data_IF_341936301676
#
_entry.id   IF_341936301676
#
_cell.length_a   1.000
_cell.length_b   1.000
_cell.length_c   1.000
_cell.angle_alpha   90.00
_cell.angle_beta   90.00
_cell.angle_gamma   90.00
#
_symmetry.space_group_name_H-M   'P 1'
#
loop_
_entity.id
_entity.type
_entity.pdbx_description
1 polymer ?
#
# COMPACT_ATOMS: atom_id res chain seq x y z
N UNK A 1 4.41 -4.63 -3.26
CA UNK A 1 3.96 -5.14 -2.41
C UNK A 1 5.52 -5.94 -2.54
N UNK A 2 6.19 -6.17 -1.10
CA UNK A 2 7.05 -6.94 -1.15
C UNK A 2 7.12 -8.05 -0.21
N UNK A 3 7.01 -9.75 -0.42
CA UNK A 3 7.32 -10.78 0.54
C UNK A 3 8.95 -10.67 1.21
N UNK A 4 8.93 -11.38 2.24
CA UNK A 4 10.03 -11.72 2.97
C UNK A 4 10.05 -12.43 3.74
N UNK A 5 11.02 -13.73 2.91
CA UNK A 5 11.16 -15.01 3.47
C UNK A 5 12.60 -14.99 4.21
N UNK A 6 12.86 -15.92 5.63
CA UNK A 6 13.97 -16.31 5.73
C UNK A 6 15.08 -17.04 4.68
N UNK A 7 15.88 -16.84 4.34
CA UNK A 7 16.68 -17.75 3.50
C UNK A 7 17.07 -19.13 3.81
N UNK A 8 17.02 -19.63 2.94
CA UNK A 8 17.62 -21.26 3.35
C UNK A 8 19.21 -20.91 3.72
N UNK A 9 19.71 -21.98 4.10
CA UNK A 9 21.17 -22.25 4.37
C UNK A 9 22.18 -22.19 3.64
N UNK A 10 23.50 -21.67 3.61
CA UNK A 10 24.05 -20.60 3.33
C UNK A 10 24.14 -20.02 1.73
N UNK A 11 23.64 -19.28 1.08
CA UNK A 11 23.80 -18.67 -0.44
C UNK A 11 24.84 -17.49 0.17
N UNK A 12 25.97 -16.75 -0.41
CA UNK A 12 26.59 -15.74 -0.20
C UNK A 12 25.09 -14.68 -0.52
N UNK A 13 25.50 -13.27 0.86
CA UNK A 13 24.67 -12.29 0.25
C UNK A 13 24.93 -11.97 -1.15
N UNK A 14 23.90 -11.39 -2.29
CA UNK A 14 23.80 -11.07 -3.55
C UNK A 14 24.82 -9.31 -3.29
N UNK A 15 24.89 -9.08 -4.23
CA UNK A 15 25.92 -7.82 -4.31
C UNK A 15 24.77 -6.78 -3.55
N UNK A 16 25.28 -5.75 -2.66
CA UNK A 16 24.16 -5.08 -1.78
C UNK A 16 23.00 -5.98 -0.70
N UNK A 17 23.16 -6.74 -0.33
CA UNK A 17 22.87 -7.43 0.54
C UNK A 17 22.94 -6.69 2.15
N UNK A 18 22.50 -7.20 3.13
CA UNK A 18 22.59 -6.49 4.06
C UNK A 18 24.19 -6.68 4.92
N UNK A 19 24.55 -5.46 5.97
CA UNK A 19 25.76 -6.05 6.83
C UNK A 19 26.07 -7.34 7.07
N UNK A 20 24.90 -7.75 7.37
CA UNK A 20 24.81 -8.92 8.38
C UNK A 20 23.98 -10.07 7.64
N UNK A 21 24.48 -11.64 7.64
CA UNK A 21 23.53 -11.96 7.23
C UNK A 21 22.32 -13.07 7.34
N UNK A 22 22.00 -12.46 8.85
CA UNK A 22 20.77 -12.76 9.53
C UNK A 22 19.78 -11.93 9.75
N UNK A 23 20.60 -10.58 8.43
CA UNK A 23 19.36 -9.49 8.04
C UNK A 23 18.55 -9.77 6.57
N UNK A 24 19.01 -10.57 5.91
CA UNK A 24 18.74 -11.16 4.48
C UNK A 24 17.53 -11.66 4.37
N UNK A 25 17.15 -11.77 3.32
CA UNK A 25 15.36 -11.89 3.07
C UNK A 25 15.38 -12.74 1.56
N UNK A 26 14.82 -13.41 1.17
CA UNK A 26 14.09 -14.23 -0.11
C UNK A 26 13.14 -13.06 -0.42
N UNK A 27 13.36 -11.99 -1.13
CA UNK A 27 12.18 -10.71 -2.18
C UNK A 27 11.42 -10.99 -3.19
N UNK A 28 9.84 -11.34 -2.97
CA UNK A 28 8.81 -11.24 -3.91
C UNK A 28 8.39 -9.66 -3.96
N UNK A 29 8.30 -9.81 -5.33
CA UNK A 29 7.48 -8.36 -5.73
C UNK A 29 6.62 -8.59 -7.23
N UNK A 30 5.48 -8.87 -6.60
CA UNK A 30 4.83 -9.25 -7.80
C UNK A 30 3.78 -8.17 -8.20
N UNK A 31 4.00 -7.94 -9.44
CA UNK A 31 2.39 -7.17 -10.17
C UNK A 31 1.22 -7.29 -9.62
N UNK A 32 0.37 -6.60 -8.89
CA UNK A 32 -1.26 -6.59 -8.48
C UNK A 32 -1.69 -6.99 -9.94
N UNK A 33 -3.02 -8.10 -10.57
CA UNK A 33 -3.30 -8.46 -11.04
C UNK A 33 -4.37 -7.18 -12.04
N UNK A 34 -3.57 -6.91 -12.97
CA UNK A 34 -3.98 -5.91 -13.94
C UNK A 34 -3.03 -4.37 -13.86
N UNK A 35 -2.17 -5.11 -13.48
CA UNK A 35 -0.83 -3.80 -13.00
C UNK A 35 0.21 -4.20 -13.75
N UNK A 36 1.36 -3.17 -14.58
CA UNK A 36 1.92 -3.38 -15.06
C UNK A 36 2.37 -5.17 -15.78
N UNK A 37 3.51 -5.96 -15.57
CA UNK A 37 3.38 -7.08 -16.10
C UNK A 37 2.12 -8.28 -15.70
N UNK A 38 1.24 -7.92 -15.44
CA UNK A 38 0.40 -9.10 -14.68
C UNK A 38 -1.11 -8.59 -15.69
N UNK A 39 -0.88 -8.58 -16.69
CA UNK A 39 -1.65 -7.84 -18.01
C UNK A 39 -1.31 -9.08 -19.23
N UNK A 40 -2.39 -9.23 -19.67
CA UNK A 40 -3.70 -8.69 -19.60
C UNK A 40 -4.75 -9.81 -18.57
N UNK A 41 -5.92 -9.02 -18.44
CA UNK A 41 -6.81 -9.36 -17.36
C UNK A 41 -7.70 -10.17 -18.84
N UNK A 42 -7.84 -11.85 -17.93
CA UNK A 42 -8.45 -12.79 -18.32
C UNK A 42 -10.11 -13.03 -17.87
N UNK A 43 -10.01 -12.05 -16.80
CA UNK A 43 -11.09 -12.35 -16.25
C UNK A 43 -11.58 -10.82 -15.14
N UNK A 44 -12.98 -11.10 -15.13
CA UNK A 44 -13.91 -9.67 -14.78
C UNK A 44 -13.72 -9.54 -12.82
N UNK A 45 -13.54 -8.60 -12.50
CA UNK A 45 -13.84 -8.37 -10.78
C UNK A 45 -13.21 -9.37 -10.13
N UNK A 46 -11.50 -9.08 -10.49
CA UNK A 46 -10.82 -9.22 -9.41
C UNK A 46 -10.35 -7.77 -8.93
N UNK A 47 -10.28 -7.70 -7.74
CA UNK A 47 -10.68 -7.24 -6.30
C UNK A 47 -9.28 -7.52 -5.20
N UNK A 48 -8.98 -6.61 -3.89
CA UNK A 48 -8.19 -6.92 -3.11
C UNK A 48 -8.59 -8.10 -2.38
N UNK A 49 -9.68 -8.58 -1.75
CA UNK A 49 -9.71 -9.63 -1.34
C UNK A 49 -9.26 -10.87 -2.20
N UNK A 50 -9.68 -10.90 -3.75
CA UNK A 50 -9.01 -11.83 -4.46
C UNK A 50 -8.11 -12.05 -5.15
N UNK A 51 -7.08 -11.00 -4.58
CA UNK A 51 -5.54 -10.82 -5.19
C UNK A 51 -4.81 -11.29 -3.96
N UNK A 52 -5.28 -11.08 -2.04
CA UNK A 52 -4.96 -11.26 -1.15
C UNK A 52 -5.10 -12.70 -1.25
N UNK A 53 -6.00 -14.15 -1.70
CA UNK A 53 -6.21 -15.06 -1.77
C UNK A 53 -5.07 -15.77 -2.88
N UNK A 54 -4.86 -14.88 -3.73
CA UNK A 54 -3.56 -15.14 -5.03
C UNK A 54 -2.52 -15.14 -4.42
N UNK A 55 -2.16 -14.29 -3.36
CA UNK A 55 -0.96 -14.01 -3.46
C UNK A 55 -0.60 -15.36 -1.94
N UNK A 56 -1.55 -15.78 -0.90
CA UNK A 56 -1.68 -16.73 -0.27
C UNK A 56 -1.02 -17.82 -0.94
N UNK A 57 -1.72 -18.14 -1.89
CA UNK A 57 -1.62 -18.82 -2.97
C UNK A 57 -0.02 -19.17 -3.62
N UNK A 58 0.05 -18.23 -4.05
CA UNK A 58 1.70 -17.89 -4.56
C UNK A 58 2.34 -18.29 -3.69
N UNK A 59 2.76 -17.79 -2.26
CA UNK A 59 3.94 -17.39 -1.89
C UNK A 59 3.61 -19.59 -0.81
N UNK A 60 2.55 -20.28 -0.83
CA UNK A 60 2.22 -21.41 -0.33
C UNK A 60 2.63 -22.18 -1.00
N UNK A 61 1.89 -22.06 -2.18
CA UNK A 61 1.50 -23.65 -3.22
C UNK A 61 2.47 -23.17 -3.98
N UNK A 62 2.81 -22.29 -4.73
CA UNK A 62 3.51 -22.09 -6.20
C UNK A 62 4.77 -22.11 -5.60
N UNK A 63 5.09 -21.09 -4.81
CA UNK A 63 6.84 -20.89 -4.46
C UNK A 63 7.01 -21.41 -3.36
N UNK A 64 6.51 -22.48 -2.50
CA UNK A 64 6.86 -23.03 -0.84
C UNK A 64 7.51 -22.56 0.08
N UNK A 65 6.95 -21.31 -0.01
CA UNK A 65 6.63 -20.43 1.52
C UNK A 65 5.76 -20.47 2.73
N UNK A 66 6.03 -21.71 3.31
CA UNK A 66 4.66 -21.75 4.28
C UNK A 66 4.46 -21.02 5.21
N UNK A 67 5.50 -20.19 5.97
CA UNK A 67 5.07 -18.55 6.26
C UNK A 67 6.01 -17.71 5.79
N UNK A 68 5.43 -16.47 5.95
CA UNK A 68 5.93 -15.64 5.09
C UNK A 68 5.81 -14.07 5.81
N UNK A 69 6.77 -13.39 5.47
CA UNK A 69 6.34 -11.77 5.74
C UNK A 69 5.33 -11.23 4.56
N UNK A 70 4.65 -10.29 4.93
CA UNK A 70 4.13 -9.16 4.03
C UNK A 70 4.23 -8.03 3.97
N UNK A 71 4.77 -7.12 3.35
CA UNK A 71 4.85 -5.33 3.46
C UNK A 71 4.33 -4.55 1.98
N UNK A 72 3.71 -3.37 2.53
CA UNK A 72 3.39 -3.04 1.60
C UNK A 72 2.69 -1.39 1.83
N UNK A 73 2.85 0.10 0.70
CA UNK A 73 1.95 0.99 0.82
C UNK A 73 0.78 0.85 0.08
N UNK A 74 -0.17 1.57 0.06
CA UNK A 74 -1.05 1.80 -0.66
C UNK A 74 -2.17 0.84 -0.53
N UNK A 75 -2.55 0.74 -1.99
CA UNK A 75 -3.26 -1.06 -1.96
C UNK A 75 -2.23 -2.33 -1.15
N UNK A 76 -0.87 -2.29 -1.28
CA UNK A 76 -0.17 -2.95 -0.91
C UNK A 76 -0.34 -2.63 0.81
N UNK A 77 -0.42 -1.86 1.52
CA UNK A 77 -1.22 -1.79 2.42
C UNK A 77 -1.70 -2.54 3.26
N UNK A 78 -3.31 -2.28 2.16
CA UNK A 78 -4.65 -2.64 2.31
C UNK A 78 -4.65 -4.16 2.42
N UNK A 79 -3.92 -4.51 1.17
CA UNK A 79 -3.51 -6.11 0.92
C UNK A 79 -2.50 -6.92 1.87
N UNK A 80 -1.40 -5.92 2.36
CA UNK A 80 -0.98 -7.12 3.70
C UNK A 80 -1.70 -6.98 5.06
N UNK A 81 -2.23 -5.73 5.34
CA UNK A 81 -2.97 -6.09 6.29
C UNK A 81 -4.24 -7.14 6.26
N UNK A 82 -4.95 -7.05 5.36
CA UNK A 82 -6.10 -8.24 5.12
C UNK A 82 -5.18 -9.86 4.67
N UNK A 83 -3.94 -9.41 4.43
CA UNK A 83 -3.22 -10.97 4.57
C UNK A 83 -2.96 -11.69 5.67
N UNK A 84 -2.74 -10.96 6.78
CA UNK A 84 -2.20 -11.38 7.91
C UNK A 84 -3.87 -11.43 8.87
N UNK A 85 -4.90 -10.55 8.74
CA UNK A 85 -5.83 -11.20 9.09
C UNK A 85 -6.71 -12.34 8.58
N UNK A 86 -6.59 -12.36 7.22
CA UNK A 86 -6.97 -14.21 6.85
C UNK A 86 -6.40 -15.18 6.67
N UNK A 87 -5.12 -14.97 7.05
CA UNK A 87 -3.86 -16.01 6.96
C UNK A 87 -3.15 -15.69 8.09
N UNK A 88 -3.43 -15.73 9.62
CA UNK A 88 -2.58 -14.93 10.54
C UNK A 88 -1.70 -16.60 10.60
N UNK A 89 -1.59 -17.64 10.68
CA UNK A 89 -0.86 -18.74 10.74
C UNK A 89 -0.14 -18.64 9.59
N UNK A 90 -0.13 -17.93 8.28
CA UNK A 90 0.91 -18.03 7.19
C UNK A 90 1.79 -16.87 7.34
N UNK A 91 1.10 -15.89 8.36
CA UNK A 91 1.96 -14.33 8.02
C UNK A 91 2.64 -14.63 9.62
N UNK A 92 3.99 -14.21 9.03
CA UNK A 92 5.12 -13.83 10.08
C UNK A 92 5.05 -12.54 10.66
N UNK A 93 4.41 -11.77 10.25
CA UNK A 93 4.11 -10.31 10.62
C UNK A 93 3.88 -8.93 8.97
N UNK A 94 3.29 -8.14 9.46
CA UNK A 94 2.95 -7.13 8.73
C UNK A 94 3.73 -5.73 8.74
N UNK A 95 4.12 -4.80 7.71
CA UNK A 95 4.94 -3.93 7.72
C UNK A 95 4.16 -2.94 6.67
N UNK A 96 3.50 -2.28 7.35
CA UNK A 96 2.32 -0.99 6.03
C UNK A 96 3.05 0.40 6.36
N UNK A 97 3.54 1.04 4.74
CA UNK A 97 3.93 2.32 5.19
C UNK A 97 2.38 3.60 5.04
N UNK A 98 1.05 3.09 5.17
CA UNK A 98 -0.22 3.60 4.66
C UNK A 98 -0.76 3.10 5.94
N UNK A 99 -1.29 3.35 6.96
CA UNK A 99 -2.32 2.72 7.94
C UNK A 99 -3.40 2.03 7.82
N UNK A 100 -3.33 1.33 6.70
CA UNK A 100 -4.80 0.26 6.35
C UNK A 100 -4.82 -0.14 7.29
N UNK A 101 -5.51 -0.58 8.25
CA UNK A 101 -5.86 -1.44 9.62
C UNK A 101 -6.85 -1.79 9.32
N UNK A 102 -7.31 -3.41 8.78
CA UNK A 102 -8.48 -3.90 8.30
C UNK A 102 -9.63 -3.62 9.47
N UNK A 103 -9.44 -3.66 10.85
CA UNK A 103 -10.34 -3.38 12.02
C UNK A 103 -10.49 -1.81 12.31
N UNK A 104 -10.09 -0.51 11.90
CA UNK A 104 -9.69 1.02 11.41
C UNK A 104 -10.87 1.16 10.24
N UNK A 105 -10.86 0.29 9.48
CA UNK A 105 -11.37 0.57 7.89
C UNK A 105 -12.70 -0.05 7.93
N UNK A 106 -13.65 -1.18 9.15
CA UNK A 106 -14.91 -1.62 9.31
C UNK A 106 -15.57 -0.86 10.05
N UNK A 107 -16.29 0.60 10.20
CA UNK A 107 -16.88 1.22 11.35
C UNK A 107 -18.12 0.26 11.30
N UNK A 108 -18.79 0.72 12.54
CA UNK A 108 -20.25 -0.41 12.56
C UNK A 108 -20.84 0.54 11.28
N UNK A 109 -20.93 1.24 11.26
CA UNK A 109 -21.59 1.71 9.99
C UNK A 109 -20.85 2.26 8.74
N UNK A 110 -20.87 1.10 8.15
CA UNK A 110 -20.04 1.10 6.81
C UNK A 110 -20.70 1.39 5.55
N UNK A 111 -21.04 2.70 4.85
CA UNK A 111 -21.75 2.77 3.89
C UNK A 111 -21.95 1.39 2.70
N UNK A 112 -23.11 1.25 2.29
CA UNK A 112 -23.46 -0.06 1.62
C UNK A 112 -22.33 0.44 0.28
N UNK A 113 -21.65 -0.91 -0.43
CA UNK A 113 -20.71 -0.37 -1.32
C UNK A 113 -21.02 -0.35 -2.60
N UNK A 114 -20.57 0.77 -2.92
CA UNK A 114 -21.00 1.40 -4.31
C UNK A 114 -21.94 2.60 -4.38
N UNK A 115 -22.06 2.70 -2.67
CA UNK A 115 -23.45 3.70 -2.66
C UNK A 115 -22.64 5.19 -2.75
N UNK A 116 -23.46 6.23 -3.43
CA UNK A 116 -23.48 7.78 -2.78
C UNK A 116 -22.76 8.10 -1.31
N UNK A 117 -23.04 7.64 -0.26
CA UNK A 117 -22.34 7.72 1.02
C UNK A 117 -21.02 7.52 1.08
N UNK A 118 -20.58 5.90 0.68
CA UNK A 118 -19.43 5.58 0.35
C UNK A 118 -18.50 6.60 -0.55
N UNK A 119 -19.12 6.90 -1.22
CA UNK A 119 -18.07 7.83 -1.97
C UNK A 119 -17.71 9.23 -2.00
N UNK A 120 -19.06 9.63 -1.05
CA UNK A 120 -18.92 11.06 -0.37
C UNK A 120 -17.59 10.53 0.64
N UNK A 121 -17.68 9.90 0.97
CA UNK A 121 -17.30 9.47 2.82
C UNK A 121 -15.32 9.08 2.06
N UNK A 122 -14.90 8.82 0.36
CA UNK A 122 -14.11 8.12 0.28
C UNK A 122 -13.41 9.76 -0.77
N UNK A 123 -14.44 10.46 -1.05
CA UNK A 123 -14.18 11.79 -1.50
C UNK A 123 -13.87 13.03 -0.43
N UNK A 124 -14.68 12.76 0.58
CA UNK A 124 -13.82 14.23 1.84
C UNK A 124 -13.19 13.18 2.76
N UNK A 125 -12.39 12.12 2.29
CA UNK A 125 -10.84 11.32 2.73
C UNK A 125 -11.11 11.09 4.23
N UNK A 126 -10.16 10.91 5.17
CA UNK A 126 -9.64 10.29 6.32
C UNK A 126 -9.84 11.39 7.33
N UNK A 127 -10.10 12.55 6.76
CA UNK A 127 -10.50 14.07 7.47
C UNK A 127 -12.08 14.24 8.06
N UNK A 128 -12.97 12.96 7.09
CA UNK A 128 -14.33 12.98 7.75
C UNK A 128 -14.04 11.53 8.94
N UNK A 129 -12.96 10.71 9.00
CA UNK A 129 -12.80 9.74 9.83
C UNK A 129 -12.78 9.86 10.89
N UNK A 130 -11.46 10.83 10.99
CA UNK A 130 -10.70 11.96 11.99
C UNK A 130 -11.37 13.07 12.46
N UNK A 131 -10.80 13.82 13.60
CA UNK A 131 -10.16 15.29 14.35
C UNK A 131 -9.22 15.17 14.40
N UNK A 132 -8.42 16.83 14.50
CA UNK A 132 -7.51 17.22 14.94
C UNK A 132 -7.31 16.59 16.49
N UNK A 133 -8.43 16.47 17.23
CA UNK A 133 -8.53 16.32 18.41
C UNK A 133 -8.30 14.45 18.78
N UNK A 134 -8.51 14.25 18.13
CA UNK A 134 -8.07 12.64 18.20
C UNK A 134 -6.57 12.20 18.15
N UNK A 135 -5.80 12.93 17.37
CA UNK A 135 -4.60 12.72 17.60
C UNK A 135 -3.80 13.18 18.97
N UNK A 136 -3.10 13.25 19.34
CA UNK A 136 -2.34 13.22 20.48
C UNK A 136 -1.36 14.99 20.21
N UNK A 137 -1.09 15.57 21.27
CA UNK A 137 -0.73 16.67 20.81
C UNK A 137 0.59 16.67 19.83
N UNK A 138 1.64 15.85 20.10
CA UNK A 138 2.94 15.98 19.04
C UNK A 138 2.44 15.24 17.45
N UNK A 139 1.46 14.69 17.57
CA UNK A 139 0.72 14.07 16.34
C UNK A 139 -0.36 15.39 15.25
N UNK A 140 -0.57 16.23 16.43
CA UNK A 140 -1.93 16.75 15.34
C UNK A 140 -1.60 17.42 14.43
N UNK A 141 0.21 17.86 13.92
CA UNK A 141 0.51 18.56 13.25
C UNK A 141 0.17 17.70 12.06
N UNK A 142 0.05 16.37 12.04
CA UNK A 142 -0.09 14.88 10.57
C UNK A 142 -1.27 15.49 10.11
N UNK A 143 -2.53 15.80 10.86
CA UNK A 143 -4.27 15.88 10.46
C UNK A 143 -4.07 17.08 9.48
N UNK A 144 -2.87 18.19 9.51
CA UNK A 144 -3.07 19.62 8.64
C UNK A 144 -2.11 19.08 6.99
N UNK A 145 -0.99 18.21 7.30
CA UNK A 145 -0.68 17.72 6.26
C UNK A 145 -1.63 16.85 5.48
N UNK A 146 -2.65 15.94 6.05
CA UNK A 146 -3.36 15.11 5.60
C UNK A 146 -4.23 15.77 4.94
N UNK A 147 -5.02 16.62 5.32
CA UNK A 147 -6.21 17.29 4.64
C UNK A 147 -5.32 18.57 3.23
N UNK A 148 -4.18 18.96 3.33
CA UNK A 148 -3.62 19.56 2.49
C UNK A 148 -2.96 18.62 1.08
N UNK A 149 -2.83 17.57 1.45
CA UNK A 149 -2.24 16.50 1.02
C UNK A 149 -3.71 15.77 -0.17
N UNK A 150 -4.54 15.56 0.75
CA UNK A 150 -5.71 14.60 0.16
C UNK A 150 -6.26 15.36 -0.73
N UNK A 151 -6.80 16.74 -0.73
CA UNK A 151 -7.16 17.64 -2.15
C UNK A 151 -6.20 17.29 -3.35
N UNK A 152 -5.40 16.31 -3.38
CA UNK A 152 -4.69 16.11 -4.21
C UNK A 152 -4.94 15.07 -5.27
N UNK A 153 -5.61 14.27 -4.15
CA UNK A 153 -5.80 12.42 -4.43
C UNK A 153 -7.51 12.39 -4.40
N UNK A 154 -8.30 13.61 -4.71
CA UNK A 154 -9.82 13.39 -5.32
C UNK A 154 -9.76 13.12 -6.23
N UNK A 155 -9.26 13.98 -7.79
CA UNK A 155 -9.51 13.45 -9.03
C UNK A 155 -9.46 11.97 -9.30
N UNK A 156 -8.12 11.66 -8.64
CA UNK A 156 -7.70 10.58 -8.84
C UNK A 156 -8.97 9.43 -8.28
N UNK A 157 -9.07 9.44 -7.13
CA UNK A 157 -10.06 8.13 -5.84
C UNK A 157 -11.54 8.91 -7.08
N UNK A 158 -12.14 9.92 -7.32
CA UNK A 158 -13.38 9.96 -7.70
C UNK A 158 -13.69 9.12 -8.75
N UNK A 159 -12.57 9.53 -9.95
CA UNK A 159 -12.99 8.91 -11.30
C UNK A 159 -12.16 7.32 -11.49
N UNK A 160 -11.12 7.09 -10.63
CA UNK A 160 -10.95 5.28 -10.63
C UNK A 160 -12.11 4.66 -10.01
N UNK A 161 -13.01 5.04 -9.34
CA UNK A 161 -14.08 4.51 -8.30
C UNK A 161 -15.31 4.37 -9.15
N UNK A 162 -15.35 6.00 -10.07
CA UNK A 162 -16.83 6.16 -10.71
C UNK A 162 -16.98 6.01 -12.36
N UNK A 163 -15.92 5.68 -12.59
CA UNK A 163 -15.96 6.16 -14.39
C UNK A 163 -14.23 5.81 -14.72
N UNK A 164 -13.86 4.84 -14.53
CA UNK A 164 -12.75 4.10 -14.97
C UNK A 164 -12.29 4.09 -16.26
N UNK A 165 -13.23 3.41 -16.82
CA UNK A 165 -13.40 3.38 -18.54
C UNK A 165 -13.33 4.49 -19.46
N UNK A 166 -13.85 5.73 -19.08
CA UNK A 166 -14.23 6.49 -20.06
C UNK A 166 -12.86 7.41 -20.01
N UNK A 167 -11.88 7.01 -18.42
CA UNK A 167 -10.41 8.16 -18.44
C UNK A 167 -9.64 6.77 -19.11
N UNK A 168 -10.00 5.77 -19.07
CA UNK A 168 -8.89 4.80 -19.39
C UNK A 168 -8.73 4.58 -20.93
N UNK A 169 -9.78 5.33 -22.02
CA UNK A 169 -8.94 5.53 -23.28
C UNK A 169 -8.59 6.47 -23.37
N UNK A 170 -8.33 7.92 -22.86
CA UNK A 170 -8.09 8.88 -22.86
C UNK A 170 -6.08 8.81 -22.58
N UNK A 171 -6.47 8.07 -21.31
CA UNK A 171 -4.50 7.80 -21.01
C UNK A 171 -4.32 6.60 -21.66
N UNK A 172 -4.55 5.48 -22.34
CA UNK A 172 -4.25 4.48 -23.28
C UNK A 172 -3.83 5.41 -24.75
N UNK A 173 -4.89 6.15 -25.12
CA UNK A 173 -4.78 7.22 -26.61
C UNK A 173 -3.55 7.92 -26.16
N UNK A 174 -2.82 8.47 -25.47
CA UNK A 174 -1.89 9.68 -25.18
C UNK A 174 -1.08 9.39 -23.93
N UNK A 175 0.28 9.13 -24.88
CA UNK A 175 1.38 8.80 -23.65
C UNK A 175 1.78 10.22 -22.86
N UNK A 176 1.39 11.59 -23.35
CA UNK A 176 1.60 12.72 -22.62
C UNK A 176 0.12 13.22 -21.84
N UNK A 177 -0.41 12.18 -22.35
CA UNK A 177 -1.34 12.21 -20.80
C UNK A 177 -1.05 11.00 -19.64
N UNK A 178 -1.02 10.17 -20.25
CA UNK A 178 -0.76 9.33 -19.20
C UNK A 178 0.80 9.83 -18.48
N UNK A 179 1.51 9.99 -18.96
CA UNK A 179 2.73 10.61 -18.15
C UNK A 179 2.11 11.81 -17.72
N UNK A 180 1.82 13.11 -17.52
CA UNK A 180 1.04 13.81 -16.78
C UNK A 180 -0.06 13.12 -15.39
N UNK A 181 -0.69 12.13 -15.87
CA UNK A 181 -1.86 12.20 -14.71
C UNK A 181 -0.60 11.25 -14.13
N UNK A 182 0.55 10.31 -14.31
CA UNK A 182 1.60 9.23 -13.13
C UNK A 182 2.17 10.22 -12.40
N UNK A 183 3.32 11.26 -13.61
CA UNK A 183 4.00 11.78 -12.82
C UNK A 183 3.11 13.55 -11.98
N UNK A 184 2.47 13.69 -12.10
CA UNK A 184 1.33 14.19 -11.23
C UNK A 184 1.34 13.94 -9.80
N UNK A 185 0.52 12.60 -10.03
CA UNK A 185 0.60 12.26 -8.66
C UNK A 185 2.17 11.65 -7.67
N UNK A 186 3.65 11.45 -8.19
CA UNK A 186 4.52 11.34 -7.77
C UNK A 186 4.66 12.81 -7.25
N UNK A 187 4.60 13.82 -7.89
CA UNK A 187 5.05 15.02 -7.64
C UNK A 187 4.40 15.11 -6.03
N UNK A 188 2.96 15.20 -6.17
CA UNK A 188 2.49 15.63 -5.40
C UNK A 188 1.91 14.84 -3.88
N UNK A 189 2.66 13.64 -3.87
CA UNK A 189 2.13 12.60 -3.08
C UNK A 189 3.40 12.19 -2.31
N UNK A 190 4.95 12.72 -3.06
CA UNK A 190 5.87 12.79 -2.36
C UNK A 190 6.69 13.55 -0.98
N UNK A 191 7.75 13.61 -0.78
CA UNK A 191 8.30 14.45 0.04
C UNK A 191 9.13 15.24 -1.03
N UNK A 192 8.80 16.22 -1.70
CA UNK A 192 9.39 16.94 -3.05
C UNK A 192 9.00 18.88 -2.29
N UNK A 193 9.40 19.67 -2.81
CA UNK A 193 9.32 20.82 -2.31
C UNK A 193 8.44 21.51 -3.71
N UNK A 194 7.96 21.06 -4.44
CA UNK A 194 7.43 20.81 -5.98
C UNK A 194 7.87 20.85 -6.76
N UNK A 195 8.96 20.16 -7.35
CA UNK A 195 10.15 19.20 -7.95
C UNK A 195 9.87 18.32 -7.87
N UNK A 196 9.59 17.24 -8.71
CA UNK A 196 9.30 16.11 -8.50
C UNK A 196 10.90 15.14 -8.95
N UNK A 197 11.65 16.07 -9.36
CA UNK A 197 12.87 15.24 -9.77
C UNK A 197 13.81 15.37 -8.58
N UNK A 198 13.74 16.20 -7.09
CA UNK A 198 14.09 16.11 -6.01
C UNK A 198 13.50 14.53 -5.45
N UNK A 199 12.62 14.04 -5.66
CA UNK A 199 12.27 12.23 -5.47
C UNK A 199 12.91 11.50 -6.12
N UNK A 200 12.57 11.60 -7.28
CA UNK A 200 12.64 10.28 -7.95
C UNK A 200 13.69 11.24 -9.59
N UNK A 201 15.00 10.84 -9.58
CA UNK A 201 15.45 10.18 -11.45
C UNK A 201 14.55 10.86 -12.09
N UNK A 202 14.66 11.34 -13.18
CA UNK A 202 13.97 11.60 -14.71
C UNK A 202 13.91 9.96 -15.05
N UNK A 203 15.02 9.28 -15.22
CA UNK A 203 14.83 7.80 -15.55
C UNK A 203 13.78 7.09 -14.98
N UNK A 204 13.85 6.85 -13.60
CA UNK A 204 12.59 5.83 -12.90
C UNK A 204 11.07 6.91 -13.33
N UNK A 205 11.21 7.64 -13.71
CA UNK A 205 9.61 8.46 -13.57
C UNK A 205 9.41 7.41 -15.12
N UNK A 206 10.43 7.38 -16.12
CA UNK A 206 10.00 7.48 -17.81
C UNK A 206 9.84 6.10 -17.71
N UNK A 207 10.80 5.00 -16.72
CA UNK A 207 10.25 3.64 -16.95
C UNK A 207 8.93 3.23 -16.08
N UNK A 208 8.86 3.93 -15.11
CA UNK A 208 6.86 4.21 -14.67
C UNK A 208 6.04 3.91 -15.28
N UNK A 209 6.15 5.05 -16.28
CA UNK A 209 5.19 5.56 -17.43
C UNK A 209 5.06 4.98 -18.58
N UNK A 210 6.58 4.45 -19.18
CA UNK A 210 6.85 2.89 -20.13
C UNK A 210 6.00 1.75 -19.38
N UNK A 211 6.55 1.50 -18.55
CA UNK A 211 6.10 0.02 -17.87
C UNK A 211 4.04 0.14 -18.20
N UNK A 212 3.54 1.47 -17.81
CA UNK A 212 1.94 1.65 -17.69
C UNK A 212 1.57 1.52 -19.19
N UNK A 213 2.29 2.40 -20.21
CA UNK A 213 1.86 2.55 -21.39
C UNK A 213 2.76 1.09 -22.26
N UNK A 214 3.61 0.41 -22.45
CA UNK A 214 3.75 -0.69 -22.93
C UNK A 214 2.94 -2.11 -22.47
N UNK A 215 2.60 -1.82 -21.45
CA UNK A 215 1.53 -2.69 -21.11
C UNK A 215 0.05 -2.65 -21.10
N UNK A 216 -0.24 -2.10 -21.66
CA UNK A 216 -1.37 -1.35 -21.68
C UNK A 216 -2.55 -1.19 -20.15
N UNK A 217 -1.81 -1.51 -19.55
CA UNK A 217 -2.19 -1.36 -17.93
C UNK A 217 -2.95 -0.30 -17.45
N UNK A 218 -2.92 0.79 -17.94
CA UNK A 218 -3.62 1.61 -16.98
C UNK A 218 -4.72 1.59 -17.06
N UNK A 219 -5.65 1.14 -18.13
CA UNK A 219 -7.17 0.34 -18.56
C UNK A 219 -7.74 -0.07 -17.15
N UNK A 220 -6.71 -1.56 -17.06
CA UNK A 220 -6.76 -2.70 -15.59
C UNK A 220 -6.64 -2.17 -14.45
N UNK A 221 -5.37 -1.49 -14.45
CA UNK A 221 -5.21 -0.87 -13.24
C UNK A 221 -6.60 0.27 -12.28
N UNK A 222 -6.62 1.52 -12.90
CA UNK A 222 -8.08 1.70 -12.81
C UNK A 222 -9.44 1.39 -12.51
N UNK A 223 -9.57 0.06 -12.95
CA UNK A 223 -10.90 -0.67 -13.25
C UNK A 223 -10.15 -1.51 -11.09
N UNK A 224 -9.18 -1.70 -11.04
CA UNK A 224 -8.93 -1.98 -9.45
C UNK A 224 -9.75 -1.29 -8.53
N UNK A 225 -9.91 -0.19 -8.42
CA UNK A 225 -10.75 0.68 -7.70
C UNK A 225 -12.06 0.33 -7.91
N UNK A 226 -12.34 0.63 -8.95
CA UNK A 226 -14.11 0.08 -9.15
C UNK A 226 -14.60 -1.19 -8.44
N UNK A 227 -13.28 -2.47 -8.82
CA UNK A 227 -14.44 -3.65 -8.53
C UNK A 227 -13.72 -3.47 -6.61
N UNK A 228 -12.61 -3.07 -6.43
CA UNK A 228 -12.53 -2.96 -4.91
C UNK A 228 -13.58 -2.21 -3.96
N UNK A 229 -13.51 -1.50 -4.17
CA UNK A 229 -14.59 -0.29 -3.44
C UNK A 229 -16.39 -0.87 -3.68
N UNK A 230 -16.65 -1.17 -4.45
CA UNK A 230 -18.04 -2.05 -4.73
C UNK A 230 -17.86 -3.62 -4.41
N UNK A 231 -17.19 -3.91 -3.60
CA UNK A 231 -16.96 -5.63 -3.18
C UNK A 231 -16.62 -5.22 -1.45
N UNK A 232 -18.10 -5.78 -0.90
CA UNK A 232 -18.10 -5.52 0.53
C UNK A 232 -17.06 -6.16 1.27
N UNK A 233 -16.06 -5.82 2.13
CA UNK A 233 -15.26 -6.26 2.82
C UNK A 233 -15.81 -7.71 3.62
N UNK A 234 -14.77 -8.43 3.44
CA UNK A 234 -15.22 -10.07 4.00
C UNK A 234 -14.54 -10.50 5.59
N UNK A 235 -15.16 -11.34 5.97
CA UNK A 235 -15.19 -11.28 7.33
C UNK A 235 -13.86 -12.05 7.78
N UNK A 236 -13.15 -11.71 8.61
CA UNK A 236 -12.03 -12.09 9.16
C UNK A 236 -12.41 -13.36 9.83
N UNK A 237 -11.73 -14.40 9.06
CA UNK A 237 -12.43 -15.50 9.88
C UNK A 237 -11.61 -16.19 11.06
N UNK A 238 -10.99 -15.80 11.75
CA UNK A 238 -10.26 -16.10 12.99
C UNK A 238 -9.53 -14.62 13.64
N UNK A 239 -10.60 -13.73 14.60
CA UNK A 239 -10.08 -12.07 14.80
C UNK A 239 -9.30 -12.15 16.06
N UNK A 240 -9.69 -13.47 16.36
CA UNK A 240 -8.62 -13.49 17.56
C UNK A 240 -7.10 -13.62 17.61
N UNK A 241 -6.85 -14.73 16.55
CA UNK A 241 -5.39 -14.74 15.49
C UNK A 241 -5.12 -13.64 14.86
N UNK A 242 -5.85 -13.05 14.37
CA UNK A 242 -5.14 -12.12 13.81
C UNK A 242 -5.19 -10.65 14.21
N UNK A 243 -5.53 -10.53 15.50
CA UNK A 243 -4.95 -9.77 16.68
C UNK A 243 -3.63 -9.88 17.06
N UNK A 244 -3.01 -11.34 16.95
CA UNK A 244 -1.96 -11.44 17.33
C UNK A 244 -0.84 -11.05 16.33
N UNK A 245 -1.15 -11.13 14.94
CA UNK A 245 -0.50 -11.06 14.00
C UNK A 245 0.36 -9.65 14.19
N UNK A 246 1.97 -9.56 14.18
CA UNK A 246 2.55 -8.43 14.79
C UNK A 246 2.86 -7.19 13.79
N UNK A 247 2.50 -5.90 13.59
CA UNK A 247 2.36 -5.21 12.58
C UNK A 247 4.06 -4.34 13.19
N UNK A 248 4.38 -3.86 11.95
CA UNK A 248 4.97 -2.26 11.30
C UNK A 248 4.70 -1.29 11.22
N UNK A 249 4.80 -0.34 11.66
CA UNK A 249 4.11 0.94 11.05
C UNK A 249 5.25 2.01 10.38
N UNK A 250 5.83 2.23 9.69
CA UNK A 250 6.75 3.58 9.64
C UNK A 250 5.91 4.70 9.40
N UNK A 251 6.28 6.12 10.07
CA UNK A 251 5.37 7.27 9.77
C UNK A 251 6.11 7.85 9.21
N UNK A 252 6.22 7.89 8.27
CA UNK A 252 7.19 8.91 6.92
C UNK A 252 5.94 10.42 7.05
N UNK A 253 7.03 11.47 6.82
CA UNK A 253 6.34 13.15 7.33
C UNK A 253 5.75 13.23 6.25
N UNK A 254 5.79 12.92 5.10
CA UNK A 254 4.64 12.78 3.99
C UNK A 254 3.96 12.41 3.10
N UNK A 255 3.38 11.62 4.17
CA UNK A 255 2.71 10.72 3.46
C UNK A 255 1.06 11.22 3.87
N UNK A 256 -0.05 10.60 2.69
CA UNK A 256 -1.50 10.97 2.51
C UNK A 256 -2.33 10.76 3.12
N UNK A 257 -1.73 9.44 4.37
CA UNK A 257 -3.04 9.44 5.32
C UNK A 257 -2.12 9.01 6.79
N UNK A 258 -2.74 9.39 7.97
CA UNK A 258 -2.09 9.06 9.11
C UNK A 258 -3.62 8.94 10.13
N UNK A 259 -2.90 8.20 11.07
CA UNK A 259 -3.65 7.57 11.94
C UNK A 259 -3.26 7.85 13.65
N UNK A 260 -3.96 8.17 14.77
CA UNK A 260 -3.63 8.60 15.78
C UNK A 260 -2.85 7.21 15.93
N UNK A 261 -1.63 7.07 17.43
CA UNK A 261 -0.46 6.45 17.34
C UNK A 261 -1.92 5.12 18.09
N UNK A 262 -2.48 5.68 19.36
CA UNK A 262 -3.53 4.96 20.41
C UNK A 262 -4.41 4.10 19.38
N UNK A 263 -4.95 5.02 18.41
CA UNK A 263 -5.69 4.10 17.49
C UNK A 263 -5.58 2.72 16.85
N UNK A 264 -4.08 2.85 16.40
CA UNK A 264 -3.53 1.90 15.69
C UNK A 264 -3.10 1.12 16.67
N UNK A 265 -2.47 0.91 18.09
CA UNK A 265 -2.24 0.02 18.79
C UNK A 265 -2.94 -0.41 19.49
N UNK A 266 -4.65 -0.26 19.47
CA UNK A 266 -5.77 -0.28 20.01
C UNK A 266 -6.49 -1.61 19.25
N UNK A 267 -5.89 -1.29 17.70
CA UNK A 267 -6.77 -2.01 16.96
C UNK A 267 -5.96 -3.24 16.29
N UNK A 268 -4.65 -3.24 16.22
CA UNK A 268 -3.57 -4.09 16.22
C UNK A 268 -2.46 -4.13 16.90
N UNK A 269 -1.64 -5.63 16.96
CA UNK A 269 -0.92 -5.91 17.78
C UNK A 269 1.00 -5.21 17.20
N UNK A 270 0.85 -3.41 17.21
CA UNK A 270 2.04 -3.25 16.59
C UNK A 270 2.91 -2.80 17.41
N UNK A 271 4.44 -3.22 16.97
CA UNK A 271 5.45 -4.09 17.81
C UNK A 271 6.51 -3.10 17.12
N UNK A 272 6.39 -2.34 15.92
CA UNK A 272 7.00 -1.75 15.49
C UNK A 272 6.70 0.03 15.32
N UNK A 273 7.20 0.95 15.79
CA UNK A 273 6.83 2.42 15.25
C UNK A 273 7.58 3.38 15.10
N UNK A 274 8.12 3.85 14.15
CA UNK A 274 8.95 4.76 14.10
C UNK A 274 9.06 6.15 13.03
N UNK A 275 8.92 7.05 13.15
CA UNK A 275 8.63 8.50 13.08
C UNK A 275 10.05 8.63 11.91
N UNK A 276 10.14 8.68 10.93
CA UNK A 276 10.75 9.12 9.93
C UNK A 276 11.52 10.53 9.79
N UNK A 277 12.65 10.90 9.10
CA UNK A 277 12.08 12.73 9.16
C UNK A 277 12.45 13.10 7.74
N UNK A 278 12.62 12.24 6.86
CA UNK A 278 12.30 12.16 5.31
C UNK A 278 11.25 11.39 4.61
N UNK A 279 10.13 11.23 3.23
CA UNK A 279 10.07 11.12 2.99
C UNK A 279 8.14 11.21 2.33
N UNK A 280 7.59 10.35 1.93
CA UNK A 280 6.22 10.67 1.49
C UNK A 280 5.96 8.87 1.43
N UNK A 281 4.81 9.11 0.51
CA UNK A 281 3.93 8.04 -0.07
C UNK A 281 4.51 6.68 -0.51
N UNK A 282 5.54 7.43 -1.21
CA UNK A 282 6.35 6.22 -2.11
C UNK A 282 7.80 5.79 -1.54
N UNK A 283 7.74 5.66 -0.13
CA UNK A 283 9.21 5.93 0.59
C UNK A 283 9.89 4.90 0.21
N UNK A 284 9.59 3.55 -0.39
CA UNK A 284 10.85 2.57 -0.82
C UNK A 284 10.92 3.20 -2.03
N UNK A 285 10.81 4.33 -2.79
CA UNK A 285 11.16 4.62 -3.70
C UNK A 285 11.74 5.84 -3.53
N UNK A 286 11.47 6.61 -2.56
CA UNK A 286 11.81 7.94 -2.25
C UNK A 286 12.88 8.73 -1.17
N UNK A 287 12.99 7.41 -0.47
CA UNK A 287 14.21 7.11 0.64
C UNK A 287 14.08 6.01 0.49
N UNK A 288 15.46 4.94 -0.17
CA UNK A 288 15.28 3.53 -0.21
C UNK A 288 15.93 3.05 1.09
N UNK A 289 17.13 3.82 1.60
CA UNK A 289 17.36 3.35 2.34
C UNK A 289 17.34 3.31 3.69
N UNK A 290 16.74 4.37 3.49
CA UNK A 290 15.27 5.06 5.22
C UNK A 290 14.35 3.38 5.40
N UNK A 291 13.80 3.40 4.18
CA UNK A 291 12.89 1.91 4.13
C UNK A 291 13.45 0.91 4.51
N UNK A 292 14.25 0.82 3.54
CA UNK A 292 15.04 -0.31 3.86
C UNK A 292 15.77 -0.74 5.25
N UNK A 293 16.08 -0.39 6.02
CA UNK A 293 17.01 -0.37 7.23
C UNK A 293 15.41 -0.73 8.39
N UNK A 294 14.76 0.30 8.26
CA UNK A 294 13.59 0.01 9.06
C UNK A 294 13.07 -0.90 9.03
N UNK A 295 12.86 -1.44 7.72
CA UNK A 295 12.03 -2.65 7.32
C UNK A 295 13.19 -3.96 7.80
N UNK A 296 14.15 -3.98 7.63
CA UNK A 296 15.37 -4.96 8.48
C UNK A 296 14.55 -5.06 10.02
N UNK A 297 14.77 -3.80 10.46
CA UNK A 297 14.76 -3.43 12.05
C UNK A 297 13.58 -4.12 12.40
N UNK A 298 12.27 -3.76 11.81
CA UNK A 298 10.66 -4.76 11.90
C UNK A 298 11.42 -6.23 11.84
N UNK A 299 11.83 -6.78 11.02
CA UNK A 299 12.02 -7.81 10.50
C UNK A 299 12.81 -8.72 11.48
N UNK A 300 13.84 -8.20 11.82
CA UNK A 300 14.80 -9.11 13.24
C UNK A 300 14.32 -9.19 14.26
N UNK A 301 13.04 -8.57 14.99
CA UNK A 301 12.34 -8.75 15.90
C UNK A 301 11.13 -10.20 15.77
N UNK A 302 11.18 -10.83 14.68
CA UNK A 302 10.18 -11.28 14.36
C UNK A 302 10.73 -12.66 14.44
N UNK A 303 11.98 -13.02 14.04
CA UNK A 303 13.24 -13.83 14.15
C UNK A 303 14.04 -14.62 15.27
#
# INVERSE_FOLDING_TARGET
MVFFSPPPPPTPPPRGGPPHPADAFDVVVPSLPGFGFSTPLRVDGLQTSKGVDMWADLMTDVLGYDRFAAAGGDFGAMMSGTLGARYPDRVLGVYITLPSLPALSVPDNVPEPGSTSQLVGMLMGPAMRTSPDDFAPEERHRYGVMEDRWKTALSHIAVHTTDPQTLAFALHDSPAGLASWLVERRRNWSDNEGDVEEAFSRQFLLDTVSIYWFTESFVTTSRWYWHTFRTPPQAVPDPEAARQVPFGMPVFPKEMIFVPRAAAEATANVIHWTEHPRGGHFAPSEVPDVFTDDVRAFFRKLR
#
